data_IF_408203814336
#
_entry.id   IF_408203814336
#
_cell.length_a   1.000
_cell.length_b   1.000
_cell.length_c   1.000
_cell.angle_alpha   90.00
_cell.angle_beta   90.00
_cell.angle_gamma   90.00
#
_symmetry.space_group_name_H-M   'P 1'
#
loop_
_entity.id
_entity.type
_entity.pdbx_description
1 polymer ?
#
# COMPACT_ATOMS: atom_id res chain seq x y z
N UNK A 1 -1.03 1.12 17.83
CA UNK A 1 -1.06 0.35 18.76
C UNK A 1 0.05 -1.24 18.20
N UNK A 2 -0.37 -2.12 17.33
CA UNK A 2 0.24 -3.08 16.92
C UNK A 2 1.86 -2.48 16.55
N UNK A 3 2.28 -1.34 15.83
CA UNK A 3 3.46 -1.06 15.34
C UNK A 3 4.06 -0.57 16.94
N UNK A 4 3.48 -0.23 17.67
CA UNK A 4 4.00 0.42 18.81
C UNK A 4 4.13 -0.83 19.99
N UNK A 5 4.07 -1.65 19.72
CA UNK A 5 3.77 -3.32 20.39
C UNK A 5 5.14 -3.82 19.57
N UNK A 6 5.15 -4.14 18.55
CA UNK A 6 6.35 -4.47 17.98
C UNK A 6 7.51 -3.78 17.91
N UNK A 7 7.39 -2.44 18.02
CA UNK A 7 8.84 -1.87 18.52
C UNK A 7 9.09 -1.92 19.93
N UNK A 8 8.27 -2.03 20.69
CA UNK A 8 8.35 -2.60 22.01
C UNK A 8 9.30 -3.84 22.16
N UNK A 9 8.58 -4.92 21.18
CA UNK A 9 9.13 -6.09 21.48
C UNK A 9 10.44 -6.35 21.06
N UNK A 10 10.53 -5.50 19.70
CA UNK A 10 12.04 -5.64 18.85
C UNK A 10 12.98 -5.11 18.65
N UNK A 11 12.55 -3.83 19.23
CA UNK A 11 13.42 -2.70 19.39
C UNK A 11 14.02 -2.47 17.98
N UNK A 12 15.04 -1.57 17.62
CA UNK A 12 15.56 -0.73 16.43
C UNK A 12 16.44 -2.49 15.78
N UNK A 13 16.41 -3.20 16.14
CA UNK A 13 17.14 -4.47 15.55
C UNK A 13 18.50 -4.46 16.60
N UNK A 14 19.37 -5.47 15.63
CA UNK A 14 20.86 -5.38 16.32
C UNK A 14 21.61 -4.00 15.22
N UNK A 15 21.95 -3.09 15.94
CA UNK A 15 22.99 -2.25 15.14
C UNK A 15 21.83 -0.89 15.25
N UNK A 16 20.48 -0.52 14.63
CA UNK A 16 20.11 0.56 15.01
C UNK A 16 20.20 1.23 14.05
N UNK A 17 21.08 0.84 12.77
CA UNK A 17 21.26 1.76 11.29
C UNK A 17 19.75 1.88 10.71
N UNK A 18 19.77 3.14 10.45
CA UNK A 18 18.26 3.58 9.93
C UNK A 18 17.44 2.91 8.69
N UNK A 19 18.70 2.56 8.07
CA UNK A 19 18.48 1.61 6.86
C UNK A 19 18.43 -0.23 6.68
N UNK A 20 18.27 -0.47 8.35
CA UNK A 20 17.98 -2.00 8.16
C UNK A 20 16.74 -2.13 8.65
N UNK A 21 15.71 -2.94 7.64
CA UNK A 21 14.33 -3.70 7.93
C UNK A 21 14.55 -4.13 9.55
N UNK A 22 13.00 -3.28 9.84
CA UNK A 22 12.98 -3.87 11.25
C UNK A 22 12.19 -5.32 11.58
N UNK A 23 12.61 -5.73 12.85
CA UNK A 23 12.18 -6.99 13.35
C UNK A 23 10.55 -7.21 13.43
N UNK A 24 9.74 -6.02 13.44
CA UNK A 24 8.24 -5.89 13.21
C UNK A 24 8.02 -5.55 11.90
N UNK A 25 8.14 -5.41 11.01
CA UNK A 25 8.11 -5.07 9.53
C UNK A 25 7.24 -6.39 9.23
N UNK A 26 7.62 -7.20 8.86
CA UNK A 26 6.51 -8.66 8.87
C UNK A 26 5.15 -8.77 9.41
N UNK A 27 5.04 -8.53 10.89
CA UNK A 27 4.04 -8.16 11.62
C UNK A 27 2.92 -7.22 10.84
N UNK A 28 3.52 -6.31 10.58
CA UNK A 28 2.43 -4.91 9.71
C UNK A 28 1.88 -5.72 8.16
N UNK A 29 2.94 -6.23 7.24
CA UNK A 29 2.59 -6.54 6.15
C UNK A 29 1.68 -7.98 6.52
N UNK A 30 1.71 -8.62 7.60
CA UNK A 30 0.80 -9.49 7.31
C UNK A 30 -0.48 -8.75 8.01
N UNK A 31 -0.51 -8.26 8.49
CA UNK A 31 -2.15 -7.36 9.38
C UNK A 31 -2.21 -6.72 7.38
N UNK A 32 -1.27 -5.61 6.85
CA UNK A 32 -2.09 -5.22 5.69
C UNK A 32 -2.17 -6.20 4.88
N UNK A 33 -1.87 -7.79 4.89
CA UNK A 33 -2.68 -8.47 3.57
C UNK A 33 -3.95 -8.77 4.27
N UNK A 34 -3.81 -9.06 5.71
CA UNK A 34 -5.51 -9.20 6.46
C UNK A 34 -6.34 -8.57 5.98
N UNK A 35 -6.15 -6.94 5.51
CA UNK A 35 -7.12 -5.82 5.52
C UNK A 35 -7.13 -5.98 3.71
N UNK A 36 -6.33 -5.95 3.11
CA UNK A 36 -6.49 -6.10 2.10
C UNK A 36 -6.99 -7.79 1.46
N UNK A 37 -7.45 -8.73 1.83
CA UNK A 37 -8.51 -10.03 1.93
C UNK A 37 -9.64 -9.50 2.20
N UNK A 38 -10.08 -8.62 3.09
CA UNK A 38 -11.33 -8.16 3.85
C UNK A 38 -11.64 -7.23 2.69
N UNK A 39 -11.10 -6.12 2.21
CA UNK A 39 -11.53 -5.34 1.28
C UNK A 39 -12.01 -6.41 -0.06
N UNK A 40 -10.94 -7.38 -0.28
CA UNK A 40 -11.47 -8.03 -1.65
C UNK A 40 -12.81 -8.68 -1.50
N UNK A 41 -12.94 -9.44 -0.22
CA UNK A 41 -14.11 -10.48 0.16
C UNK A 41 -15.08 -9.28 0.21
N UNK A 42 -15.25 -8.16 1.14
CA UNK A 42 -16.21 -6.87 0.85
C UNK A 42 -16.38 -6.59 -0.39
N UNK A 43 -15.79 -6.33 -1.70
CA UNK A 43 -16.05 -6.38 -3.08
C UNK A 43 -16.89 -7.55 -3.80
N UNK A 44 -16.58 -8.55 -3.52
CA UNK A 44 -17.37 -9.91 -3.93
C UNK A 44 -18.32 -9.92 -3.11
N UNK A 45 -18.73 -9.81 -2.04
CA UNK A 45 -20.04 -10.31 -1.13
C UNK A 45 -21.35 -9.11 -1.79
N UNK A 46 -21.18 -7.90 -2.77
CA UNK A 46 -21.97 -7.24 -2.88
C UNK A 46 -23.16 -7.63 -3.96
N UNK A 47 -23.66 -9.05 -4.22
CA UNK A 47 -24.52 -9.34 -5.01
C UNK A 47 -26.22 -9.32 -4.29
N UNK A 48 -26.27 -8.21 -3.27
CA UNK A 48 -28.11 -7.76 -3.15
C UNK A 48 -27.98 -6.61 -2.37
N UNK A 49 -29.27 -5.72 -3.50
CA UNK A 49 -29.11 -4.63 -2.79
C UNK A 49 -28.89 -3.86 -1.26
N UNK A 50 -29.85 -4.60 -0.43
CA UNK A 50 -29.38 -4.10 1.06
C UNK A 50 -28.11 -4.60 1.30
N UNK A 51 -27.41 -5.56 0.70
CA UNK A 51 -25.93 -6.04 1.38
C UNK A 51 -24.94 -4.95 0.46
N UNK A 52 -25.57 -4.25 -0.79
CA UNK A 52 -24.43 -3.63 -1.18
C UNK A 52 -23.95 -2.34 -0.18
N UNK A 53 -25.08 -1.68 0.18
CA UNK A 53 -24.28 -0.63 1.21
C UNK A 53 -23.12 -0.26 2.57
N UNK A 54 -23.97 -1.81 3.24
CA UNK A 54 -23.14 -2.67 4.02
C UNK A 54 -21.79 -3.05 3.94
N UNK A 55 -21.56 -3.67 2.52
CA UNK A 55 -20.48 -4.12 1.98
C UNK A 55 -19.48 -3.22 1.20
N UNK A 56 -20.35 -1.74 0.98
CA UNK A 56 -19.44 -0.66 0.37
C UNK A 56 -18.67 -0.03 1.68
N UNK A 57 -19.19 0.08 3.22
CA UNK A 57 -19.29 0.82 4.18
C UNK A 57 -18.14 -0.14 4.75
N UNK A 58 -18.03 -1.52 4.84
CA UNK A 58 -17.20 -2.38 5.12
C UNK A 58 -15.71 -2.20 4.22
N UNK A 59 -15.65 -2.77 2.84
CA UNK A 59 -15.18 -2.65 2.01
C UNK A 59 -14.03 -0.92 2.23
N UNK A 60 -14.74 -0.07 2.22
CA UNK A 60 -14.21 1.69 2.43
C UNK A 60 -13.51 1.39 3.60
N UNK A 61 -13.50 0.86 4.77
CA UNK A 61 -13.07 1.02 6.22
C UNK A 61 -11.82 -0.15 6.19
N UNK A 62 -12.37 -1.21 5.48
CA UNK A 62 -10.86 -2.13 4.89
C UNK A 62 -9.87 -1.46 4.46
N UNK A 63 -10.05 -0.85 3.60
CA UNK A 63 -9.58 -0.02 2.35
C UNK A 63 -8.61 1.34 3.00
N UNK A 64 -8.96 1.36 4.05
CA UNK A 64 -8.59 2.75 5.17
C UNK A 64 -7.43 2.26 6.31
N UNK A 65 -7.64 1.00 6.43
CA UNK A 65 -7.34 0.79 7.67
C UNK A 65 -5.77 -0.16 6.56
N UNK A 66 -5.67 -0.86 5.69
CA UNK A 66 -5.01 -1.12 5.21
C UNK A 66 -4.01 0.12 4.61
N UNK A 67 -4.67 1.03 4.15
CA UNK A 67 -3.46 2.00 3.68
C UNK A 67 -2.78 2.26 5.14
N UNK A 68 -3.35 2.89 5.99
CA UNK A 68 -2.53 3.39 7.27
C UNK A 68 -1.82 2.25 7.94
N UNK A 69 -2.11 0.93 7.44
CA UNK A 69 -1.27 0.18 8.45
C UNK A 69 -0.12 0.12 7.13
N UNK A 70 0.38 0.15 6.29
CA UNK A 70 1.58 0.43 5.17
C UNK A 70 1.47 1.85 5.68
N UNK A 71 1.59 2.99 5.82
CA UNK A 71 1.86 4.22 6.08
C UNK A 71 2.39 4.02 7.21
N UNK A 72 1.70 3.45 8.55
CA UNK A 72 2.92 3.37 9.45
C UNK A 72 3.99 2.35 9.47
N UNK A 73 4.23 1.62 8.66
CA UNK A 73 5.39 0.67 7.72
C UNK A 73 6.20 1.17 7.47
N UNK A 74 5.81 2.51 6.90
CA UNK A 74 6.47 3.24 6.21
C UNK A 74 7.21 4.33 6.96
N UNK A 75 6.51 4.81 7.81
CA UNK A 75 7.32 5.73 8.68
C UNK A 75 8.23 5.34 9.94
N UNK A 76 7.52 4.29 10.14
CA UNK A 76 8.77 3.00 11.05
C UNK A 76 9.68 2.62 10.17
N UNK A 77 9.73 2.06 9.09
CA UNK A 77 11.07 1.39 8.41
C UNK A 77 11.00 2.05 7.03
N UNK A 78 11.32 3.44 6.97
CA UNK A 78 11.35 3.77 5.52
C UNK A 78 12.18 3.28 4.83
N UNK A 79 12.82 2.83 4.79
CA UNK A 79 13.72 2.17 4.00
C UNK A 79 13.43 0.61 3.21
N UNK A 80 12.13 -0.14 3.85
CA UNK A 80 11.72 -1.43 3.52
C UNK A 80 11.16 -1.02 2.79
N UNK A 81 11.59 -1.94 1.45
CA UNK A 81 10.96 -1.70 0.16
C UNK A 81 9.77 -2.09 -0.04
N UNK A 82 9.44 -3.26 1.16
CA UNK A 82 8.24 -3.82 0.54
C UNK A 82 6.72 -2.73 1.12
N UNK A 83 7.54 -1.96 2.02
CA UNK A 83 6.03 -0.57 2.29
C UNK A 83 5.73 0.15 1.47
N UNK A 84 6.50 0.35 0.46
CA UNK A 84 7.02 1.83 -0.36
C UNK A 84 6.15 1.03 -1.62
N UNK A 85 6.20 -0.31 -1.93
CA UNK A 85 6.14 -0.91 -3.04
C UNK A 85 4.08 -1.11 -2.84
N UNK A 86 3.69 -2.09 -1.60
CA UNK A 86 2.66 -2.59 -1.21
C UNK A 86 2.05 -1.30 -1.07
N UNK A 87 2.46 0.06 -0.33
CA UNK A 87 1.47 1.23 -0.18
C UNK A 87 0.22 1.82 -1.49
N UNK A 88 1.14 1.30 -2.65
CA UNK A 88 0.48 2.01 -3.91
C UNK A 88 -1.11 1.42 -4.40
N UNK A 89 -1.14 -0.19 -4.04
CA UNK A 89 -2.74 -0.92 -4.38
C UNK A 89 -3.44 0.06 -3.46
N UNK A 90 -3.13 -0.07 -2.21
CA UNK A 90 -4.45 1.08 -1.23
C UNK A 90 -4.61 2.02 -1.49
N UNK A 91 -3.66 3.28 -2.18
CA UNK A 91 -3.86 4.29 -2.67
C UNK A 91 -4.48 3.98 -3.88
N UNK A 92 -4.49 3.04 -4.90
CA UNK A 92 -5.08 2.97 -6.08
C UNK A 92 -6.93 2.76 -6.02
N UNK A 93 -6.97 1.95 -4.83
CA UNK A 93 -8.37 1.71 -3.93
C UNK A 93 -9.03 2.83 -3.47
N UNK A 94 -8.12 3.64 -2.71
CA UNK A 94 -9.18 4.74 -2.43
C UNK A 94 -9.16 6.09 -3.34
N UNK A 95 -8.47 5.86 -4.72
CA UNK A 95 -8.40 7.05 -5.80
C UNK A 95 -7.83 8.49 -5.54
N UNK A 96 -6.56 7.27 -5.08
CA UNK A 96 -5.44 8.61 -4.50
C UNK A 96 -4.38 8.73 -5.65
N UNK A 97 -4.92 8.81 -6.77
CA UNK A 97 -3.88 8.71 -8.03
C UNK A 97 -2.36 9.32 -7.90
N UNK A 98 -2.64 10.94 -6.93
CA UNK A 98 -1.72 12.17 -6.97
C UNK A 98 -0.19 11.45 -5.99
N UNK A 99 -1.26 11.19 -5.10
CA UNK A 99 -0.10 10.37 -3.75
C UNK A 99 0.29 8.94 -4.25
N UNK A 100 -0.53 8.04 -5.25
CA UNK A 100 0.37 6.66 -5.45
C UNK A 100 1.76 7.50 -6.30
N UNK A 101 1.08 8.19 -7.64
CA UNK A 101 2.47 8.88 -8.09
C UNK A 101 3.60 9.26 -7.56
N UNK A 102 3.36 9.62 -6.37
CA UNK A 102 4.49 10.40 -5.49
C UNK A 102 4.85 9.20 -4.66
N UNK A 103 4.05 8.36 -4.00
CA UNK A 103 4.95 7.10 -3.65
C UNK A 103 5.60 5.97 -5.01
N UNK A 104 5.12 5.98 -5.79
CA UNK A 104 5.78 5.41 -7.19
C UNK A 104 6.93 5.86 -7.79
N UNK A 105 7.29 7.14 -7.41
CA UNK A 105 8.55 8.08 -7.66
C UNK A 105 9.93 7.98 -6.57
N UNK A 106 8.81 7.94 -5.40
CA UNK A 106 10.26 7.73 -4.22
C UNK A 106 10.44 6.58 -4.17
N UNK A 107 9.88 5.77 -4.59
CA UNK A 107 10.96 4.26 -5.15
C UNK A 107 12.25 4.45 -5.97
N UNK A 108 12.61 5.38 -6.69
CA UNK A 108 13.90 5.65 -7.56
C UNK A 108 13.78 4.37 -8.55
N UNK A 109 12.87 3.79 -9.38
CA UNK A 109 12.81 3.36 -10.25
C UNK A 109 13.70 3.83 -11.30
N UNK A 110 14.54 2.92 -12.26
CA UNK A 110 15.43 3.72 -13.36
C UNK A 110 15.44 2.12 -13.73
N UNK A 111 15.88 2.89 -15.32
CA UNK A 111 16.02 2.10 -16.78
C UNK A 111 15.17 0.92 -16.50
N UNK A 112 15.71 -0.65 -16.63
CA UNK A 112 15.04 -1.52 -16.61
C UNK A 112 14.03 -2.01 -15.96
N UNK A 113 14.21 -1.27 -14.70
CA UNK A 113 13.13 -1.47 -13.74
C UNK A 113 11.91 -0.94 -13.87
N UNK A 114 12.29 0.04 -14.87
CA UNK A 114 10.66 0.41 -15.42
C UNK A 114 9.50 -0.68 -16.13
N UNK A 115 10.13 -1.11 -16.93
CA UNK A 115 9.56 -2.55 -17.80
C UNK A 115 9.16 -3.70 -16.46
N UNK A 116 9.51 -3.94 -15.74
CA UNK A 116 9.24 -4.82 -14.98
C UNK A 116 8.18 -4.14 -13.22
N UNK A 117 7.78 -3.18 -13.45
CA UNK A 117 7.95 -2.07 -12.29
C UNK A 117 6.49 -0.69 -12.80
N UNK A 118 6.68 -0.58 -13.79
CA UNK A 118 5.69 0.43 -14.37
C UNK A 118 4.08 -0.18 -14.17
N UNK A 119 3.52 -1.16 -14.13
CA UNK A 119 2.56 -1.82 -14.31
C UNK A 119 1.99 -1.88 -12.85
N UNK A 120 2.86 -1.35 -11.56
CA UNK A 120 2.52 -0.45 -10.16
C UNK A 120 1.59 0.21 -10.03
N UNK A 121 1.76 1.24 -10.78
CA UNK A 121 1.04 2.96 -10.80
C UNK A 121 0.38 2.65 -12.22
N UNK A 122 0.39 2.42 -13.05
CA UNK A 122 -0.11 2.25 -14.35
C UNK A 122 -1.38 2.40 -14.05
N UNK A 123 -2.39 1.42 -13.71
CA UNK A 123 -3.83 1.21 -13.46
C UNK A 123 -4.15 2.23 -12.52
N UNK A 124 -3.80 2.73 -11.46
CA UNK A 124 -4.14 3.84 -10.93
C UNK A 124 -3.85 4.94 -11.73
N UNK A 125 -3.33 5.72 -11.93
CA UNK A 125 -2.73 6.78 -13.25
C UNK A 125 -4.21 6.59 -14.45
N UNK A 126 -4.39 5.51 -15.11
CA UNK A 126 -5.61 5.57 -15.80
C UNK A 126 -6.45 5.73 -15.20
N UNK A 127 -7.13 4.86 -14.04
CA UNK A 127 -8.66 4.99 -13.07
C UNK A 127 -8.64 6.35 -12.61
N UNK A 128 -7.40 6.91 -12.27
CA UNK A 128 -7.63 8.18 -11.90
C UNK A 128 -7.79 9.81 -12.71
N UNK A 129 -7.73 9.18 -14.15
CA UNK A 129 -7.39 10.30 -14.95
C UNK A 129 -6.27 10.69 -15.29
N UNK A 130 -5.40 10.43 -14.96
CA UNK A 130 -3.51 10.96 -15.33
C UNK A 130 -2.97 10.16 -16.31
N UNK A 131 -3.68 10.51 -17.46
CA UNK A 131 -3.34 10.04 -19.02
C UNK A 131 -1.73 10.48 -19.41
N UNK A 132 -1.40 11.20 -19.20
CA UNK A 132 -0.35 12.59 -19.28
C UNK A 132 1.07 11.51 -18.68
N UNK A 133 0.85 11.38 -17.71
CA UNK A 133 1.87 10.72 -16.44
C UNK A 133 1.70 8.96 -16.70
N UNK A 134 0.60 8.78 -16.95
CA UNK A 134 1.07 7.02 -17.36
C UNK A 134 1.37 6.95 -18.61
N UNK A 135 1.19 7.89 -19.83
CA UNK A 135 1.86 7.73 -20.87
C UNK A 135 3.24 7.73 -20.93
N UNK A 136 3.94 8.77 -20.00
CA UNK A 136 5.42 8.62 -19.19
C UNK A 136 6.10 7.20 -19.64
N UNK A 137 5.04 6.44 -18.34
CA UNK A 137 5.80 5.39 -17.83
C UNK A 137 5.72 4.30 -18.65
N UNK A 138 5.17 4.23 -19.37
CA UNK A 138 5.12 3.47 -21.08
C UNK A 138 5.99 3.20 -21.95
N UNK A 139 6.70 4.37 -22.08
CA UNK A 139 7.83 4.88 -22.98
C UNK A 139 8.99 4.86 -22.11
#
# INVERSE_FOLDING_TARGET
ALYTQSIRLFHNGVGGEPRNVQPGDELILQNSSLFRTAYREALSESTSDAKLALSEESGVISAVQWGKALQQGREASPYAFAFRMDILEPYRVLGMGETALEAFKELGVKHIQHDSMSYLVLPTLLESGFFAEASKQMN
#
